data_IF_298395478724
#
_entry.id   IF_298395478724
#
_cell.length_a   1.000
_cell.length_b   1.000
_cell.length_c   1.000
_cell.angle_alpha   90.00
_cell.angle_beta   90.00
_cell.angle_gamma   90.00
#
_symmetry.space_group_name_H-M   'P 1'
#
loop_
_entity.id
_entity.type
_entity.pdbx_description
1 polymer ?
#
# COMPACT_ATOMS: atom_id res chain seq x y z
N UNK A 1 24.06 -3.36 13.24
CA UNK A 1 22.53 -2.90 12.36
C UNK A 1 22.89 -2.64 11.25
N UNK A 2 24.60 -2.12 10.90
CA UNK A 2 24.93 -1.84 9.38
C UNK A 2 25.04 -3.85 8.47
N UNK A 3 25.55 -4.43 9.79
CA UNK A 3 25.72 -6.24 9.21
C UNK A 3 24.30 -6.62 8.66
N UNK A 4 23.60 -6.53 9.11
CA UNK A 4 22.32 -6.74 8.91
C UNK A 4 21.84 -5.94 7.40
N UNK A 5 21.49 -4.98 7.84
CA UNK A 5 21.38 -3.63 6.12
C UNK A 5 21.80 -4.37 5.04
N UNK A 6 23.46 -4.32 5.12
CA UNK A 6 24.10 -5.04 3.76
C UNK A 6 24.10 -6.46 3.88
N UNK A 7 23.40 -7.20 4.77
CA UNK A 7 23.13 -8.92 4.54
C UNK A 7 21.37 -8.59 3.58
N UNK A 8 20.28 -8.31 4.15
CA UNK A 8 19.15 -7.85 3.57
C UNK A 8 19.06 -7.53 2.36
N UNK A 9 20.10 -6.14 1.62
CA UNK A 9 20.21 -5.42 0.88
C UNK A 9 21.02 -6.75 -0.54
N UNK A 10 21.63 -7.61 -0.02
CA UNK A 10 22.56 -8.32 -1.13
C UNK A 10 21.00 -9.59 -1.43
N UNK A 11 20.31 -9.86 -0.18
CA UNK A 11 19.62 -10.95 -0.06
C UNK A 11 18.15 -10.48 -1.19
N UNK A 12 18.15 -9.17 -1.01
CA UNK A 12 16.81 -8.49 -2.15
C UNK A 12 17.30 -8.18 -3.38
N UNK A 13 19.01 -7.82 -3.68
CA UNK A 13 19.37 -8.16 -5.05
C UNK A 13 19.98 -9.46 -5.65
N UNK A 14 19.95 -10.53 -4.65
CA UNK A 14 19.98 -11.56 -5.44
C UNK A 14 18.48 -12.43 -5.72
N UNK A 15 17.37 -11.49 -5.35
CA UNK A 15 15.58 -11.99 -5.35
C UNK A 15 15.85 -11.06 -6.69
N UNK A 16 16.03 -10.35 -7.04
CA UNK A 16 15.51 -9.40 -8.01
C UNK A 16 15.73 -9.86 -9.49
N UNK A 17 15.06 -10.96 -9.74
CA UNK A 17 15.02 -11.47 -11.42
C UNK A 17 13.91 -10.43 -12.10
N UNK A 18 14.99 -10.24 -13.35
CA UNK A 18 13.71 -9.58 -13.81
C UNK A 18 12.21 -10.23 -14.33
N UNK A 19 11.07 -9.19 -14.54
CA UNK A 19 9.93 -9.78 -15.06
C UNK A 19 10.48 -9.55 -17.03
N UNK A 20 9.77 -10.56 -17.36
CA UNK A 20 9.36 -10.39 -18.84
C UNK A 20 7.92 -10.77 -18.89
N UNK A 21 7.23 -9.87 -20.00
CA UNK A 21 6.01 -9.60 -20.56
C UNK A 21 6.22 -10.54 -21.41
N UNK A 22 4.69 -11.26 -21.27
CA UNK A 22 4.33 -11.95 -22.40
C UNK A 22 4.09 -11.64 -23.57
N UNK A 23 5.43 -11.35 -25.13
CA UNK A 23 4.57 -10.78 -26.35
C UNK A 23 3.65 -12.15 -26.83
N UNK A 24 2.40 -11.14 -27.68
CA UNK A 24 1.56 -12.21 -28.52
C UNK A 24 2.29 -12.37 -29.33
N UNK A 25 2.01 -14.07 -29.46
CA UNK A 25 3.03 -14.76 -30.49
C UNK A 25 2.76 -15.09 -32.10
N UNK A 26 0.86 -14.50 -31.84
CA UNK A 26 0.22 -14.06 -33.24
C UNK A 26 -0.95 -13.17 -33.07
N UNK A 27 -1.31 -12.19 -33.63
CA UNK A 27 -2.07 -11.49 -33.76
C UNK A 27 -3.46 -12.15 -33.60
N UNK A 28 -3.57 -12.04 -32.18
CA UNK A 28 -5.55 -12.65 -32.30
C UNK A 28 -6.39 -11.11 -32.27
N UNK A 29 -7.24 -11.83 -33.53
CA UNK A 29 -8.36 -10.79 -33.73
C UNK A 29 -8.86 -10.14 -32.30
N UNK A 30 -9.13 -9.03 -31.37
CA UNK A 30 -9.08 -8.57 -30.86
C UNK A 30 -10.98 -8.52 -30.39
N UNK A 31 -11.68 -9.53 -30.22
CA UNK A 31 -12.73 -9.93 -29.49
C UNK A 31 -12.81 -8.66 -28.32
N UNK A 32 -14.18 -7.64 -28.51
CA UNK A 32 -14.69 -6.46 -28.00
C UNK A 32 -14.81 -7.28 -26.78
N UNK A 33 -14.59 -6.89 -25.31
CA UNK A 33 -14.95 -7.79 -24.03
C UNK A 33 -16.80 -8.02 -23.76
N UNK A 34 -16.62 -9.16 -23.67
CA UNK A 34 -18.26 -9.66 -24.02
C UNK A 34 -19.23 -9.36 -22.61
N UNK A 35 -18.18 -8.64 -21.42
CA UNK A 35 -18.24 -7.73 -20.66
C UNK A 35 -18.01 -6.08 -20.29
N UNK A 36 -18.37 -5.45 -20.49
CA UNK A 36 -18.18 -4.05 -20.29
C UNK A 36 -17.91 -3.68 -19.11
N UNK A 37 -17.24 -2.76 -18.47
CA UNK A 37 -17.08 -2.02 -16.85
C UNK A 37 -17.69 -0.74 -17.08
N UNK A 38 -19.29 -0.50 -17.25
CA UNK A 38 -19.42 0.84 -17.45
C UNK A 38 -20.64 0.28 -16.64
N UNK A 39 -20.26 1.94 -15.12
CA UNK A 39 -21.36 1.90 -14.50
C UNK A 39 -20.67 2.38 -13.26
N UNK A 40 -21.84 2.73 -11.90
CA UNK A 40 -21.50 2.77 -10.61
C UNK A 40 -20.74 1.65 -10.02
N UNK A 41 -19.54 2.26 -9.04
CA UNK A 41 -18.66 1.46 -8.29
C UNK A 41 -18.77 1.86 -7.11
N UNK A 42 -19.31 0.84 -6.14
CA UNK A 42 -18.80 0.79 -4.65
C UNK A 42 -17.99 0.14 -4.29
N UNK A 43 -17.19 0.50 -3.12
CA UNK A 43 -15.94 -0.13 -2.62
C UNK A 43 -16.11 0.27 -0.95
N UNK A 44 -15.74 -1.15 -0.63
CA UNK A 44 -15.52 -0.95 0.77
C UNK A 44 -14.15 -1.58 1.75
N UNK A 45 -13.54 -0.91 2.38
CA UNK A 45 -12.00 -0.76 2.63
C UNK A 45 -12.15 -1.12 4.59
N UNK A 46 -10.82 -2.35 4.58
CA UNK A 46 -11.03 -1.89 5.62
C UNK A 46 -9.55 -3.05 6.46
N UNK A 47 -9.00 -2.40 7.23
CA UNK A 47 -7.77 -2.30 8.05
C UNK A 47 -7.49 -2.64 9.43
N UNK A 48 -6.35 -3.07 10.01
CA UNK A 48 -5.81 -2.98 11.43
C UNK A 48 -4.55 -2.66 11.39
N UNK A 49 -4.31 -1.55 12.36
CA UNK A 49 -3.19 -0.79 12.22
C UNK A 49 -2.78 -0.59 14.11
N UNK A 50 -1.71 -0.52 13.86
CA UNK A 50 -1.26 0.09 15.47
C UNK A 50 0.02 0.72 15.65
N UNK A 51 0.03 1.66 17.28
CA UNK A 51 0.83 2.73 17.40
C UNK A 51 0.55 3.60 19.07
N UNK A 52 1.44 3.99 19.43
CA UNK A 52 1.74 4.17 20.31
C UNK A 52 2.43 5.76 21.32
N UNK A 53 1.12 6.99 21.53
CA UNK A 53 1.29 8.31 21.63
C UNK A 53 2.19 9.08 22.38
N UNK A 54 2.95 9.85 21.89
CA UNK A 54 3.46 10.87 22.75
C UNK A 54 3.54 12.21 23.53
N UNK A 55 2.66 12.48 25.00
CA UNK A 55 2.48 13.91 25.13
C UNK A 55 3.79 14.88 25.77
N UNK A 56 4.03 15.87 25.29
CA UNK A 56 5.21 16.16 26.08
C UNK A 56 4.69 18.01 26.45
N UNK A 57 4.49 18.46 27.97
CA UNK A 57 4.00 19.53 28.43
C UNK A 57 5.26 20.39 28.97
N UNK A 58 5.73 21.31 28.09
CA UNK A 58 7.30 22.00 28.58
C UNK A 58 5.95 23.20 29.47
N UNK A 59 6.40 24.07 30.57
CA UNK A 59 6.21 25.79 30.89
C UNK A 59 6.58 26.58 30.08
N UNK A 60 5.52 27.39 29.62
CA UNK A 60 5.99 28.47 28.88
C UNK A 60 6.25 27.93 27.10
N UNK A 61 5.91 26.89 27.01
CA UNK A 61 5.73 26.53 25.30
C UNK A 61 4.45 26.14 24.89
N UNK A 62 3.88 25.94 23.81
CA UNK A 62 2.36 25.42 23.38
C UNK A 62 2.55 23.98 23.21
N UNK A 63 1.05 23.92 24.11
CA UNK A 63 0.43 22.25 23.56
C UNK A 63 0.98 21.71 22.44
N UNK A 64 1.56 20.27 22.50
CA UNK A 64 1.92 19.35 21.65
C UNK A 64 0.89 18.10 22.28
N UNK A 65 0.40 17.20 21.25
CA UNK A 65 -0.21 16.04 20.96
C UNK A 65 0.54 15.23 20.06
N UNK A 66 1.10 14.25 20.01
CA UNK A 66 1.94 13.43 18.81
C UNK A 66 1.29 12.34 18.82
N UNK A 67 0.18 11.70 18.54
CA UNK A 67 -0.36 10.76 18.54
C UNK A 67 0.19 9.61 17.79
N UNK A 68 -0.15 7.84 18.02
CA UNK A 68 0.04 6.90 17.24
C UNK A 68 -0.92 5.91 17.70
N UNK A 69 -1.54 5.13 16.69
CA UNK A 69 -2.80 4.49 16.57
C UNK A 69 -2.48 2.52 16.65
N UNK A 70 -3.03 2.31 18.02
CA UNK A 70 -3.00 1.11 18.46
C UNK A 70 -4.28 0.38 17.75
N UNK A 71 -5.06 0.26 16.47
CA UNK A 71 -5.87 -0.04 15.71
C UNK A 71 -6.15 0.02 14.57
N UNK A 72 -7.51 -0.73 13.91
CA UNK A 72 -7.90 -1.05 12.75
C UNK A 72 -9.20 0.35 12.47
N UNK A 73 -9.26 0.63 11.34
CA UNK A 73 -9.65 1.00 10.37
C UNK A 73 -10.66 0.28 9.12
N UNK A 74 -11.69 1.30 8.94
CA UNK A 74 -12.69 0.83 7.56
C UNK A 74 -13.16 2.10 7.27
N UNK A 75 -13.43 2.11 5.68
CA UNK A 75 -13.68 3.22 5.12
C UNK A 75 -14.88 2.61 3.73
N UNK A 76 -15.36 3.84 3.08
CA UNK A 76 -15.73 3.06 2.09
C UNK A 76 -15.49 4.46 0.69
N UNK A 77 -15.65 4.16 -0.37
CA UNK A 77 -15.76 4.84 -1.86
C UNK A 77 -16.76 4.34 -2.87
N UNK A 78 -16.95 5.80 -3.69
CA UNK A 78 -18.23 4.95 -4.47
C UNK A 78 -16.83 6.20 -5.87
N UNK A 79 -17.11 4.86 -7.24
CA UNK A 79 -16.87 5.87 -8.44
C UNK A 79 -17.90 5.45 -9.51
N UNK A 80 -17.25 6.36 -10.38
CA UNK A 80 -18.41 6.04 -11.55
C UNK A 80 -17.44 7.24 -12.78
#
# INVERSE_FOLDING_TARGET
>A
MRRLMVASAGFLAVLAVPAFAADPAVDVPMTAPGFDWTGYYAGLQAGYGWGQSDVSVTEGAPFSIAPDIDGGFVGGHVAG
#
